data_IF_036029007908
#
_entry.id   IF_036029007908
#
_cell.length_a   1.000
_cell.length_b   1.000
_cell.length_c   1.000
_cell.angle_alpha   90.00
_cell.angle_beta   90.00
_cell.angle_gamma   90.00
#
_symmetry.space_group_name_H-M   'P 1'
#
loop_
_entity.id
_entity.type
_entity.pdbx_description
1 polymer ?
#
# COMPACT_ATOMS: atom_id res chain seq x y z
N UNK A 1 49.60 23.22 8.18
CA UNK A 1 49.20 23.91 9.49
C UNK A 1 48.62 25.09 8.48
N UNK A 2 47.50 25.15 8.23
CA UNK A 2 46.27 24.45 8.55
C UNK A 2 45.55 25.73 9.74
N UNK A 3 44.76 26.32 9.00
CA UNK A 3 43.14 25.98 8.86
C UNK A 3 42.15 26.41 9.08
N UNK A 4 41.63 27.83 8.73
CA UNK A 4 40.50 28.47 9.10
C UNK A 4 39.27 27.99 9.24
N UNK A 5 38.16 27.41 10.49
CA UNK A 5 37.17 27.04 10.15
C UNK A 5 35.97 27.39 9.84
N UNK A 6 35.67 27.15 8.30
CA UNK A 6 34.46 27.93 7.69
C UNK A 6 33.09 27.75 8.68
N UNK A 7 32.53 28.82 9.22
CA UNK A 7 31.41 28.78 9.18
C UNK A 7 30.08 28.33 8.24
N UNK A 8 29.55 27.41 8.78
CA UNK A 8 28.53 26.59 7.75
C UNK A 8 27.25 27.52 8.49
N UNK A 9 26.26 27.80 8.15
CA UNK A 9 25.16 28.41 8.26
C UNK A 9 24.04 26.95 8.68
N UNK A 10 23.55 26.66 9.80
CA UNK A 10 22.89 25.82 10.54
C UNK A 10 21.44 25.55 9.43
N UNK A 11 21.15 24.61 8.48
CA UNK A 11 20.17 23.94 7.84
C UNK A 11 18.64 24.31 8.86
N UNK A 12 18.19 25.48 8.24
CA UNK A 12 16.94 25.49 8.36
C UNK A 12 16.33 24.44 9.43
N UNK A 13 15.91 24.75 11.14
CA UNK A 13 14.57 23.70 11.45
C UNK A 13 13.52 24.17 11.35
N UNK A 14 12.83 24.29 10.57
CA UNK A 14 11.56 24.60 9.69
C UNK A 14 10.62 23.47 10.10
N UNK A 15 10.75 23.21 11.87
CA UNK A 15 9.67 22.59 12.65
C UNK A 15 8.38 23.39 13.37
N UNK A 16 7.28 23.52 12.30
CA UNK A 16 6.36 24.32 13.06
C UNK A 16 5.46 25.33 12.35
N UNK A 17 5.42 24.66 11.05
CA UNK A 17 3.50 24.98 10.80
C UNK A 17 3.64 24.16 9.48
N UNK A 18 2.51 23.49 9.55
CA UNK A 18 1.64 22.88 8.83
C UNK A 18 0.58 23.76 8.81
N UNK A 19 -0.28 24.95 8.28
CA UNK A 19 -1.48 25.83 8.51
C UNK A 19 -2.36 25.45 8.82
N UNK A 20 -3.38 26.25 10.10
CA UNK A 20 -4.46 26.78 10.59
C UNK A 20 -5.48 26.58 9.09
N UNK A 21 -5.27 25.54 8.03
CA UNK A 21 -6.21 25.90 7.21
C UNK A 21 -7.41 24.34 7.19
N UNK A 22 -7.09 23.73 7.91
CA UNK A 22 -7.94 22.88 8.16
C UNK A 22 -8.86 22.59 9.59
N UNK A 23 -9.01 24.02 10.49
CA UNK A 23 -9.23 23.97 11.67
C UNK A 23 -10.31 25.05 11.42
N UNK A 24 -11.71 24.02 10.97
CA UNK A 24 -12.77 25.00 11.15
C UNK A 24 -13.78 24.07 12.82
N UNK A 25 -14.10 24.94 13.26
CA UNK A 25 -14.52 24.37 14.37
C UNK A 25 -15.67 23.38 14.40
N UNK A 26 -15.86 22.95 15.32
CA UNK A 26 -17.27 22.03 15.50
C UNK A 26 -18.02 22.65 15.73
N UNK A 27 -19.28 22.86 14.38
CA UNK A 27 -20.32 22.72 15.08
C UNK A 27 -20.52 20.92 14.56
N UNK A 28 -21.34 20.87 15.77
CA UNK A 28 -22.46 19.98 16.01
C UNK A 28 -23.06 18.56 14.81
N UNK A 29 -23.16 17.06 15.06
CA UNK A 29 -23.46 16.39 15.04
C UNK A 29 -24.30 16.22 13.09
N UNK A 30 -23.58 17.01 12.53
CA UNK A 30 -24.11 17.86 11.29
C UNK A 30 -23.43 16.03 10.72
N UNK A 31 -23.88 15.20 9.57
CA UNK A 31 -24.03 14.13 9.59
C UNK A 31 -22.93 14.68 8.18
N UNK A 32 -21.88 13.91 8.32
CA UNK A 32 -20.44 14.22 7.48
C UNK A 32 -20.66 13.79 5.96
N UNK A 33 -20.91 14.64 5.20
CA UNK A 33 -21.44 13.73 3.72
C UNK A 33 -19.87 12.46 3.53
N UNK A 34 -21.13 11.38 3.44
CA UNK A 34 -20.01 9.95 2.63
C UNK A 34 -18.83 9.91 2.14
N UNK A 35 -18.05 9.73 2.66
CA UNK A 35 -17.28 10.06 1.12
C UNK A 35 -17.16 9.37 -0.01
N UNK A 36 -17.01 9.49 -1.20
CA UNK A 36 -17.12 8.76 -2.40
C UNK A 36 -15.56 8.08 -2.20
N UNK A 37 -15.66 7.04 -2.98
CA UNK A 37 -14.21 5.74 -2.82
C UNK A 37 -13.02 7.04 -3.29
N UNK A 38 -13.82 7.60 -4.40
CA UNK A 38 -13.47 8.42 -5.29
C UNK A 38 -11.97 10.15 -4.48
N UNK A 39 -13.46 10.65 -3.68
CA UNK A 39 -12.87 11.43 -2.74
C UNK A 39 -11.89 11.09 -1.47
N UNK A 40 -12.64 10.07 -1.00
CA UNK A 40 -11.35 9.39 0.04
C UNK A 40 -9.86 8.61 0.00
N UNK A 41 -9.89 8.41 -1.98
CA UNK A 41 -9.02 7.95 -2.43
C UNK A 41 -8.10 9.50 -2.27
N UNK A 42 -8.43 10.09 -2.74
CA UNK A 42 -7.76 11.94 -3.35
C UNK A 42 -7.58 12.35 -2.19
N UNK A 43 -8.23 12.23 -0.52
CA UNK A 43 -7.10 12.94 0.28
C UNK A 43 -6.55 12.53 1.24
N UNK A 44 -6.19 10.39 0.83
CA UNK A 44 -5.08 9.51 1.26
C UNK A 44 -4.02 10.11 0.28
N UNK A 45 -4.48 10.36 -0.53
CA UNK A 45 -3.58 10.35 -1.73
C UNK A 45 -2.72 12.17 -1.36
N UNK A 46 -3.42 13.22 -1.16
CA UNK A 46 -2.62 14.30 -0.60
C UNK A 46 -2.35 14.42 0.68
N UNK A 47 -2.60 13.14 1.32
CA UNK A 47 -1.67 13.18 2.66
C UNK A 47 -0.84 12.61 2.81
N UNK A 48 -0.76 11.51 1.74
CA UNK A 48 0.64 10.85 1.22
C UNK A 48 1.95 11.74 0.82
N UNK A 49 1.39 12.75 -0.23
CA UNK A 49 2.10 13.72 -0.51
C UNK A 49 2.48 14.35 0.29
N UNK A 50 1.94 14.74 1.18
CA UNK A 50 2.50 16.21 2.49
C UNK A 50 3.31 15.63 3.56
N UNK A 51 3.07 13.93 3.72
CA UNK A 51 4.37 13.29 4.39
C UNK A 51 5.81 13.44 4.12
N UNK A 52 6.85 13.91 4.52
CA UNK A 52 7.77 13.80 3.64
C UNK A 52 8.63 12.31 3.84
N UNK A 53 8.32 11.77 4.80
CA UNK A 53 9.03 10.12 4.53
C UNK A 53 8.07 9.26 3.81
N UNK A 54 6.56 8.98 4.28
CA UNK A 54 5.71 8.79 3.19
C UNK A 54 5.63 8.96 1.50
N UNK A 55 5.99 10.54 1.59
CA UNK A 55 6.13 11.02 -0.19
C UNK A 55 7.55 10.25 -0.20
N UNK A 56 8.40 10.31 0.12
CA UNK A 56 9.88 9.82 -0.50
C UNK A 56 9.09 8.18 -1.00
N UNK A 57 9.33 7.14 0.13
CA UNK A 57 8.86 6.06 0.14
C UNK A 57 8.00 5.29 -1.26
N UNK A 58 6.50 6.12 -1.24
CA UNK A 58 5.73 6.15 -2.37
C UNK A 58 6.55 6.42 -4.24
N UNK A 59 7.43 7.39 -4.06
CA UNK A 59 7.70 8.28 -4.88
C UNK A 59 8.89 7.19 -5.55
N UNK A 60 9.90 6.62 -4.66
CA UNK A 60 10.46 5.46 -4.72
C UNK A 60 10.20 4.29 -5.50
N UNK A 61 8.83 4.03 -5.18
CA UNK A 61 8.14 2.40 -5.40
C UNK A 61 7.52 2.40 -6.49
N UNK A 62 7.11 3.52 -6.43
CA UNK A 62 6.15 3.84 -7.89
C UNK A 62 7.05 4.54 -8.67
N UNK A 63 8.42 4.74 -8.82
CA UNK A 63 9.22 5.69 -9.78
C UNK A 63 8.61 7.16 -10.00
N UNK A 64 8.39 7.98 -8.90
CA UNK A 64 6.99 8.85 -9.16
C UNK A 64 6.35 9.14 -10.27
N UNK A 65 5.56 7.77 -10.39
CA UNK A 65 4.14 7.85 -11.16
C UNK A 65 3.18 7.61 -10.27
N UNK A 66 2.80 8.86 -9.72
CA UNK A 66 1.79 9.50 -8.89
C UNK A 66 0.60 9.35 -9.25
N UNK A 67 0.15 9.11 -10.28
CA UNK A 67 -1.15 9.17 -11.11
C UNK A 67 -1.51 7.25 -10.68
N UNK A 68 -0.45 6.38 -10.86
CA UNK A 68 0.00 5.11 -10.17
C UNK A 68 -0.74 4.63 -9.41
N UNK A 69 -0.37 5.54 -8.22
CA UNK A 69 -0.29 5.51 -6.56
C UNK A 69 -1.47 6.37 -6.37
N UNK A 70 -2.52 7.05 -6.87
CA UNK A 70 -4.41 7.54 -6.44
C UNK A 70 -4.72 6.44 -6.99
N UNK A 71 -4.95 5.59 -8.29
CA UNK A 71 -5.47 4.96 -8.91
C UNK A 71 -5.08 3.42 -8.13
N UNK A 72 -3.96 3.40 -7.67
CA UNK A 72 -3.84 2.02 -6.66
C UNK A 72 -4.66 2.53 -5.66
N UNK A 73 -4.79 3.36 -4.82
CA UNK A 73 -5.28 4.04 -3.65
C UNK A 73 -6.61 3.47 -3.83
N UNK A 74 -7.18 4.33 -5.26
CA UNK A 74 -8.75 3.85 -5.50
C UNK A 74 -8.76 2.52 -5.57
N UNK A 75 -8.49 1.86 -6.23
CA UNK A 75 -8.87 0.44 -6.04
C UNK A 75 -8.69 -0.51 -4.81
N UNK A 76 -7.69 0.14 -3.61
CA UNK A 76 -7.63 -0.58 -2.64
C UNK A 76 -8.79 -0.25 -1.87
N UNK A 77 -9.34 0.94 -2.09
CA UNK A 77 -10.65 1.79 -1.10
C UNK A 77 -11.83 1.12 -1.86
N UNK A 78 -11.89 0.42 -3.22
CA UNK A 78 -13.05 0.31 -3.56
C UNK A 78 -13.67 -1.14 -3.60
N UNK A 79 -15.12 -1.41 -2.99
CA UNK A 79 -15.23 -2.16 -1.91
C UNK A 79 -15.53 -3.44 -3.11
N UNK A 80 -15.35 -3.45 -4.34
CA UNK A 80 -15.71 -4.45 -5.07
C UNK A 80 -14.46 -4.59 -5.63
N UNK A 81 -12.86 -3.91 -5.61
CA UNK A 81 -11.91 -4.90 -6.17
C UNK A 81 -12.01 -5.81 -4.89
N UNK A 82 -11.27 -7.18 -5.75
CA UNK A 82 -10.68 -8.37 -4.72
C UNK A 82 -8.90 -8.27 -4.89
N UNK A 83 -8.54 -9.21 -3.95
CA UNK A 83 -7.10 -8.98 -4.26
C UNK A 83 -6.22 -9.57 -5.20
N UNK A 84 -6.95 -10.27 -6.37
CA UNK A 84 -6.53 -10.53 -7.59
C UNK A 84 -6.19 -9.18 -8.41
N UNK A 85 -7.09 -8.28 -8.39
CA UNK A 85 -7.11 -7.39 -9.23
C UNK A 85 -6.54 -6.15 -8.59
N UNK A 86 -5.45 -6.46 -7.88
CA UNK A 86 -4.57 -5.26 -7.46
C UNK A 86 -3.05 -5.43 -8.31
N UNK A 87 -2.19 -4.76 -9.06
CA UNK A 87 -1.78 -4.40 -9.33
C UNK A 87 -0.35 -4.15 -8.29
N UNK A 88 1.25 -4.35 -8.91
CA UNK A 88 1.86 -4.91 -7.96
C UNK A 88 2.11 -3.44 -7.19
N UNK A 89 1.99 -2.40 -7.28
CA UNK A 89 2.26 -1.36 -6.79
C UNK A 89 1.27 -1.24 -5.50
N UNK A 90 -0.43 -1.60 -6.16
CA UNK A 90 -0.92 -1.76 -4.83
C UNK A 90 -1.20 -2.75 -3.62
N UNK A 91 -0.29 -3.71 -4.34
CA UNK A 91 -0.01 -5.01 -3.16
C UNK A 91 0.93 -4.35 -2.22
N UNK A 92 1.98 -3.39 -3.00
CA UNK A 92 3.27 -3.21 -2.06
C UNK A 92 2.65 -2.32 -1.40
N UNK A 93 2.32 -0.99 -1.65
CA UNK A 93 1.02 -0.57 -0.73
C UNK A 93 0.24 -0.58 0.51
N UNK A 94 -0.55 -1.45 -0.13
CA UNK A 94 -1.35 -2.77 1.26
C UNK A 94 -0.37 -3.26 2.02
N UNK A 95 0.60 -3.82 1.56
CA UNK A 95 1.70 -4.25 2.44
C UNK A 95 2.53 -2.89 3.56
N UNK A 96 2.63 -2.48 3.14
CA UNK A 96 2.69 -0.64 3.81
C UNK A 96 1.92 -0.40 4.40
N UNK A 97 0.90 -0.29 4.08
CA UNK A 97 -0.34 0.01 5.41
C UNK A 97 -0.59 -1.26 6.18
N UNK A 98 -0.42 -2.38 6.23
CA UNK A 98 -0.88 -3.31 7.03
C UNK A 98 0.57 -4.25 8.07
N UNK A 99 1.93 -4.07 7.00
CA UNK A 99 2.38 -5.32 7.42
C UNK A 99 3.37 -5.11 8.57
N UNK A 100 3.70 -3.57 8.99
CA UNK A 100 4.71 -2.64 9.43
C UNK A 100 6.39 -3.32 9.54
N UNK A 101 6.53 -4.04 8.12
CA UNK A 101 7.39 -4.10 8.17
C UNK A 101 8.42 -3.35 7.61
N UNK A 102 10.07 -3.39 8.32
CA UNK A 102 10.82 -2.35 8.07
C UNK A 102 10.36 -1.01 8.24
N UNK A 103 11.43 0.10 8.76
CA UNK A 103 10.93 1.34 9.15
C UNK A 103 9.43 2.32 8.32
N UNK A 104 9.98 1.99 6.86
CA UNK A 104 8.65 2.53 6.46
C UNK A 104 7.12 1.61 6.52
N UNK A 105 6.94 0.47 6.63
CA UNK A 105 5.97 -0.11 7.45
C UNK A 105 5.46 0.72 8.67
N UNK A 106 6.56 0.64 9.69
CA UNK A 106 5.97 1.21 11.12
C UNK A 106 6.15 2.50 10.84
N UNK A 107 6.60 3.60 9.77
CA UNK A 107 6.11 4.85 10.17
C UNK A 107 4.32 5.29 8.93
N UNK A 108 4.34 3.94 8.11
CA UNK A 108 2.85 4.38 7.19
C UNK A 108 1.96 3.79 8.41
N UNK A 109 1.81 3.01 8.95
CA UNK A 109 0.54 2.42 9.22
C UNK A 109 -0.20 3.54 10.42
N UNK A 110 0.87 3.52 11.32
CA UNK A 110 0.28 4.42 12.24
C UNK A 110 -0.29 6.26 11.51
N UNK A 111 0.49 6.33 10.78
CA UNK A 111 0.52 7.55 10.14
C UNK A 111 -0.61 7.08 9.37
N UNK A 112 -1.37 6.29 8.43
CA UNK A 112 -2.48 6.34 7.66
C UNK A 112 -3.92 5.87 8.74
N UNK A 113 -3.53 5.32 9.69
CA UNK A 113 -4.69 5.44 10.78
C UNK A 113 -5.19 6.28 11.45
N UNK A 114 -4.09 7.35 11.32
CA UNK A 114 -4.68 8.77 11.77
C UNK A 114 -5.40 9.39 10.64
N UNK A 115 -4.86 9.41 9.86
CA UNK A 115 -5.39 9.66 8.27
C UNK A 115 -7.03 9.19 8.40
N UNK A 116 -7.16 7.88 8.70
CA UNK A 116 -8.39 7.34 8.63
C UNK A 116 -9.25 7.77 9.25
N UNK A 117 -8.97 8.14 10.49
CA UNK A 117 -9.53 8.34 11.74
C UNK A 117 -10.30 9.82 11.60
N UNK A 118 -9.04 10.63 10.90
CA UNK A 118 -9.85 11.88 10.59
C UNK A 118 -10.68 12.37 9.87
N UNK A 119 -10.37 11.68 8.68
CA UNK A 119 -11.31 11.87 7.60
C UNK A 119 -12.37 10.40 8.04
N UNK A 120 -13.09 9.71 8.28
CA UNK A 120 -14.11 8.87 8.25
C UNK A 120 -14.33 8.94 9.71
N UNK A 121 -13.65 9.15 10.73
CA UNK A 121 -13.86 8.57 12.54
C UNK A 121 -13.80 7.35 12.66
N UNK A 122 -13.72 6.94 14.11
CA UNK A 122 -13.39 6.26 14.60
C UNK A 122 -13.57 4.51 13.89
N UNK A 123 -15.37 4.44 14.14
CA UNK A 123 -15.79 3.00 13.64
C UNK A 123 -15.47 2.51 12.22
N UNK A 124 -15.97 4.05 11.25
CA UNK A 124 -15.69 3.49 9.87
C UNK A 124 -14.30 3.46 9.25
N UNK A 125 -13.12 4.34 10.37
CA UNK A 125 -11.71 4.06 10.26
C UNK A 125 -10.95 2.89 10.35
N UNK A 126 -11.69 2.08 11.56
CA UNK A 126 -11.45 0.57 12.35
C UNK A 126 -12.06 -0.62 11.05
N UNK A 127 -13.61 -0.20 10.46
CA UNK A 127 -13.51 -1.20 9.60
C UNK A 127 -13.38 -1.30 8.50
N UNK A 128 -12.97 -0.12 7.75
CA UNK A 128 -11.73 0.07 6.47
C UNK A 128 -10.45 -0.78 6.74
N UNK A 129 -9.90 -0.44 8.14
CA UNK A 129 -8.58 -1.14 8.03
C UNK A 129 -8.63 -2.50 8.15
N UNK A 130 -9.73 -3.26 9.22
CA UNK A 130 -10.08 -4.66 8.87
C UNK A 130 -10.18 -5.36 7.59
N UNK A 131 -10.72 -4.17 6.82
CA UNK A 131 -11.10 -4.75 4.85
C UNK A 131 -9.55 -5.22 4.43
N UNK A 132 -8.62 -3.62 4.88
CA UNK A 132 -7.53 -3.72 4.38
C UNK A 132 -6.60 -4.96 4.84
N UNK A 133 -6.72 -5.18 5.79
CA UNK A 133 -5.53 -6.19 6.85
C UNK A 133 -6.58 -7.39 6.25
N UNK A 134 -7.39 -7.78 6.06
CA UNK A 134 -7.94 -9.36 5.13
C UNK A 134 -7.80 -9.49 3.84
N UNK A 135 -7.69 -8.71 2.96
CA UNK A 135 -6.87 -8.09 1.50
C UNK A 135 -5.39 -8.55 1.61
N UNK A 136 -5.05 -8.06 2.83
CA UNK A 136 -3.35 -8.07 3.20
C UNK A 136 -3.03 -9.68 3.57
N UNK A 137 -3.81 -10.43 4.12
CA UNK A 137 -3.63 -11.66 4.62
C UNK A 137 -3.83 -12.78 4.06
N UNK A 138 -4.77 -12.47 2.60
CA UNK A 138 -5.31 -12.94 1.32
C UNK A 138 -3.78 -13.12 0.18
N UNK A 139 -3.46 -12.13 0.75
CA UNK A 139 -1.98 -11.40 -0.52
C UNK A 139 -0.86 -12.15 -0.10
N UNK A 140 -0.72 -12.50 1.48
CA UNK A 140 0.15 -13.58 2.30
C UNK A 140 0.06 -15.32 1.72
N UNK A 141 -1.33 -15.59 1.73
CA UNK A 141 -2.00 -16.82 1.75
C UNK A 141 -1.05 -17.31 0.60
N UNK A 142 -1.32 -16.83 -0.99
CA UNK A 142 -0.80 -17.02 -1.79
C UNK A 142 0.51 -16.65 -2.29
N UNK A 143 1.25 -16.20 -1.74
CA UNK A 143 2.30 -15.92 -1.73
C UNK A 143 3.44 -17.23 -1.06
N UNK A 144 2.52 -17.84 0.19
CA UNK A 144 2.85 -19.43 0.58
C UNK A 144 2.54 -20.41 -0.04
N UNK A 145 1.57 -20.39 -0.64
CA UNK A 145 0.84 -21.19 -1.62
C UNK A 145 0.74 -20.97 -3.21
N UNK A 146 1.82 -20.80 -3.77
CA UNK A 146 1.78 -20.48 -4.99
C UNK A 146 0.83 -21.95 -5.66
N UNK A 147 0.26 -21.69 -6.31
CA UNK A 147 -0.67 -22.64 -7.17
C UNK A 147 0.22 -23.72 -8.00
N UNK A 148 0.42 -24.93 -7.46
CA UNK A 148 0.66 -26.33 -8.07
C UNK A 148 0.25 -26.20 -9.34
N UNK A 149 1.69 -25.72 -10.37
CA UNK A 149 1.39 -25.83 -11.76
C UNK A 149 1.06 -27.45 -12.01
N UNK A 150 -0.25 -27.64 -12.81
CA UNK A 150 -0.52 -29.09 -12.82
C UNK A 150 1.02 -29.56 -13.70
N UNK A 151 1.42 -30.70 -12.94
CA UNK A 151 2.87 -30.96 -13.72
C UNK A 151 2.27 -31.69 -14.68
N UNK A 152 3.21 -31.60 -15.83
CA UNK A 152 3.10 -32.22 -17.22
C UNK A 152 3.00 -33.76 -16.77
N UNK A 153 1.62 -34.38 -17.25
CA UNK A 153 1.17 -35.68 -17.40
C UNK A 153 2.20 -36.48 -18.34
N UNK A 154 3.59 -36.73 -17.73
CA UNK A 154 4.04 -38.13 -18.69
C UNK A 154 3.55 -38.71 -18.81
N UNK A 155 2.72 -39.38 -19.50
CA UNK A 155 1.94 -40.51 -19.72
C UNK A 155 2.95 -41.87 -20.26
N UNK A 156 2.69 -42.72 -19.57
CA UNK A 156 3.51 -44.08 -19.52
C UNK A 156 3.20 -44.67 -20.86
N UNK A 157 3.80 -44.30 -22.16
CA UNK A 157 4.18 -44.89 -23.13
C UNK A 157 4.87 -46.88 -22.87
N UNK A 158 4.09 -47.77 -22.15
CA UNK A 158 4.15 -49.23 -22.14
C UNK A 158 3.81 -49.50 -23.55
N UNK A 159 4.49 -50.63 -24.05
CA UNK A 159 4.00 -51.74 -24.63
C UNK A 159 5.63 -52.25 -25.80
N UNK A 160 5.82 -53.17 -24.87
CA UNK A 160 6.73 -53.89 -26.20
C UNK A 160 6.18 -54.23 -27.42
N UNK A 161 6.64 -54.47 -28.31
CA UNK A 161 6.69 -55.32 -29.65
C UNK A 161 8.41 -55.63 -30.08
N UNK A 162 8.35 -57.11 -29.54
CA UNK A 162 8.22 -57.83 -30.31
C UNK A 162 9.72 -57.83 -31.66
N UNK A 163 10.92 -58.49 -31.64
CA UNK A 163 11.94 -58.93 -32.03
C UNK A 163 12.28 -60.17 -32.11
N UNK A 164 11.35 -61.01 -32.05
CA UNK A 164 11.77 -62.94 -32.04
C UNK A 164 12.07 -63.33 -33.68
N UNK A 165 12.77 -63.99 -34.37
CA UNK A 165 13.38 -64.85 -35.56
C UNK A 165 14.72 -64.40 -35.96
N UNK A 166 15.72 -65.71 -35.37
CA UNK A 166 15.98 -66.76 -36.62
C UNK A 166 16.65 -66.52 -37.33
N UNK A 167 17.57 -66.28 -38.37
CA UNK A 167 18.27 -67.02 -38.88
C UNK A 167 19.77 -67.11 -39.02
#
# INVERSE_FOLDING_TARGET
MDDQPATRPARSADRRRWPELLSHAAPDSARRPELSTAELAFRIYAAFRAHPHVCNVLTHISRARWIDVEQSINSILDPATSRDDLSPLGQNIVELMVAERGISGKILKPYFQVVLQRLLGPLQSERLMRRIDAMYLDLERKIQHPVQSPAPSISPKESDHARSKLQ
#
